data_IF_263864074805
#
_entry.id   IF_263864074805
#
_cell.length_a   1.000
_cell.length_b   1.000
_cell.length_c   1.000
_cell.angle_alpha   90.00
_cell.angle_beta   90.00
_cell.angle_gamma   90.00
#
_symmetry.space_group_name_H-M   'P 1'
#
loop_
_entity.id
_entity.type
_entity.pdbx_description
1 polymer ?
#
# COMPACT_ATOMS: atom_id res chain seq x y z
N UNK A 1 -3.03 -23.16 4.10
CA UNK A 1 -2.07 -23.85 5.04
C UNK A 1 -2.22 -22.90 6.01
N UNK A 2 -2.50 -23.26 7.51
CA UNK A 2 -2.62 -22.65 8.81
C UNK A 2 -1.30 -22.00 8.93
N UNK A 3 -1.45 -21.23 10.10
CA UNK A 3 -0.09 -20.94 10.56
C UNK A 3 1.17 -21.71 10.61
N UNK A 4 1.01 -22.74 11.33
CA UNK A 4 2.04 -23.78 12.07
C UNK A 4 2.71 -24.62 10.86
N UNK A 5 1.54 -24.84 9.31
CA UNK A 5 2.25 -25.62 8.58
C UNK A 5 2.72 -24.45 7.97
N UNK A 6 2.59 -23.08 8.03
CA UNK A 6 3.12 -21.64 7.23
C UNK A 6 4.30 -22.11 7.94
N UNK A 7 4.94 -22.08 8.87
CA UNK A 7 5.90 -21.66 9.27
C UNK A 7 7.12 -22.91 8.80
N UNK A 8 6.64 -23.90 8.92
CA UNK A 8 7.78 -25.40 8.45
C UNK A 8 7.86 -24.86 6.77
N UNK A 9 6.97 -24.41 5.88
CA UNK A 9 7.04 -24.43 4.74
C UNK A 9 7.82 -23.08 4.49
N UNK A 10 7.72 -21.89 5.33
CA UNK A 10 8.59 -20.93 5.40
C UNK A 10 10.24 -21.37 5.56
N UNK A 11 10.32 -22.02 6.65
CA UNK A 11 11.77 -22.55 6.72
C UNK A 11 12.33 -23.62 5.77
N UNK A 12 11.18 -23.67 4.75
CA UNK A 12 11.98 -24.80 3.42
C UNK A 12 12.39 -23.67 2.22
N UNK A 13 11.10 -23.02 2.37
CA UNK A 13 11.07 -22.34 0.94
C UNK A 13 11.71 -20.39 1.15
N UNK A 14 11.39 -20.40 2.18
CA UNK A 14 11.91 -18.61 2.30
C UNK A 14 13.32 -18.27 1.18
N UNK A 15 12.82 -17.00 0.16
CA UNK A 15 13.74 -16.33 -0.05
C UNK A 15 14.20 -15.70 0.37
N UNK A 16 15.44 -14.69 0.09
CA UNK A 16 16.01 -13.13 0.81
C UNK A 16 15.08 -12.50 1.57
N UNK A 17 13.71 -12.39 0.55
CA UNK A 17 12.38 -11.08 0.66
C UNK A 17 11.79 -11.02 1.71
N UNK A 18 11.58 -12.65 2.20
CA UNK A 18 10.50 -13.20 3.11
C UNK A 18 11.04 -13.60 4.08
N UNK A 19 12.58 -13.36 5.00
CA UNK A 19 12.94 -13.69 5.92
C UNK A 19 12.36 -13.62 7.08
N UNK A 20 11.54 -12.82 7.43
CA UNK A 20 10.75 -12.12 8.37
C UNK A 20 9.35 -12.70 8.57
N UNK A 21 8.86 -13.28 6.99
CA UNK A 21 7.58 -13.17 6.77
C UNK A 21 6.22 -13.58 8.07
N UNK A 22 7.11 -15.05 8.71
CA UNK A 22 5.93 -15.06 10.07
C UNK A 22 6.40 -13.82 11.13
N UNK A 23 7.10 -13.07 11.48
CA UNK A 23 6.83 -11.71 12.17
C UNK A 23 6.33 -10.72 11.37
N UNK A 24 5.79 -10.61 10.21
CA UNK A 24 5.26 -9.72 9.62
C UNK A 24 3.85 -10.04 9.62
N UNK A 25 3.89 -11.30 9.38
CA UNK A 25 2.15 -12.00 9.75
C UNK A 25 1.28 -11.90 11.59
N UNK A 26 2.68 -11.55 12.03
CA UNK A 26 2.47 -11.50 13.42
C UNK A 26 1.77 -10.28 13.62
N UNK A 27 2.68 -9.22 13.03
CA UNK A 27 2.43 -7.59 13.53
C UNK A 27 0.82 -7.62 12.40
N UNK A 28 0.53 -8.10 11.57
CA UNK A 28 -0.32 -7.83 11.02
C UNK A 28 -1.46 -8.37 11.83
N UNK A 29 -1.66 -9.77 11.85
CA UNK A 29 -2.76 -10.43 12.90
C UNK A 29 -3.08 -9.28 14.04
N UNK A 30 -1.75 -8.96 15.18
CA UNK A 30 -2.30 -8.47 16.04
C UNK A 30 -2.79 -6.73 15.54
N UNK A 31 -2.63 -6.66 14.51
CA UNK A 31 -3.18 -4.94 14.21
C UNK A 31 -4.68 -5.37 13.55
N UNK A 32 -5.21 -6.10 13.13
CA UNK A 32 -6.79 -6.71 12.99
C UNK A 32 -7.36 -7.48 13.78
N UNK A 33 -6.64 -7.49 15.29
CA UNK A 33 -7.56 -8.54 15.90
C UNK A 33 -7.66 -9.52 15.88
N UNK A 34 -6.71 -10.60 14.93
CA UNK A 34 -6.61 -12.04 14.39
C UNK A 34 -6.51 -12.96 15.40
N UNK A 35 -7.20 -14.08 15.36
CA UNK A 35 -6.32 -15.02 16.03
C UNK A 35 -5.28 -16.07 14.70
N UNK A 36 -4.54 -15.86 15.36
CA UNK A 36 -3.55 -16.86 14.19
C UNK A 36 -4.31 -18.52 13.80
N UNK A 37 -4.62 -19.03 14.82
CA UNK A 37 -5.55 -20.38 14.27
C UNK A 37 -6.55 -20.68 13.56
N UNK A 38 -7.11 -19.20 13.20
CA UNK A 38 -8.04 -19.13 12.69
C UNK A 38 -8.28 -18.22 11.27
N UNK A 39 -6.77 -18.04 11.04
CA UNK A 39 -6.13 -17.79 9.41
C UNK A 39 -5.82 -19.02 8.59
N UNK A 40 -5.67 -18.33 7.26
CA UNK A 40 -4.93 -19.60 6.57
C UNK A 40 -4.39 -18.53 5.32
N UNK A 41 -3.01 -19.28 5.63
CA UNK A 41 -2.27 -18.63 4.62
C UNK A 41 -1.85 -19.27 3.20
N UNK A 42 -1.22 -18.38 2.26
CA UNK A 42 -1.21 -18.81 1.07
C UNK A 42 0.06 -18.22 0.22
N UNK A 43 1.14 -18.88 0.30
CA UNK A 43 2.51 -18.04 0.04
C UNK A 43 2.30 -18.45 -1.70
N UNK A 44 2.73 -17.59 -2.30
CA UNK A 44 3.09 -17.20 -3.48
C UNK A 44 2.11 -17.22 -4.38
N UNK A 45 0.75 -17.14 -3.97
CA UNK A 45 -0.79 -17.23 -4.44
C UNK A 45 -1.12 -16.23 -5.79
N UNK A 46 -1.33 -17.10 -6.84
CA UNK A 46 -1.94 -16.89 -8.08
C UNK A 46 -3.42 -16.68 -7.84
N UNK A 47 -4.07 -15.48 -7.99
CA UNK A 47 -5.33 -14.74 -8.50
C UNK A 47 -5.69 -15.03 -9.84
N UNK A 48 -6.66 -15.06 -10.49
CA UNK A 48 -7.21 -14.97 -11.38
C UNK A 48 -8.17 -13.40 -11.79
N UNK A 49 -7.33 -12.93 -12.87
CA UNK A 49 -8.33 -11.51 -12.91
C UNK A 49 -8.75 -11.63 -14.72
N UNK A 50 -9.65 -10.98 -14.79
CA UNK A 50 -10.09 -10.25 -16.34
C UNK A 50 -8.60 -10.34 -17.32
N UNK A 51 -7.59 -9.21 -16.65
CA UNK A 51 -6.27 -9.51 -17.67
C UNK A 51 -5.19 -10.34 -17.44
N UNK A 52 -5.40 -11.68 -16.68
CA UNK A 52 -4.60 -12.78 -16.30
C UNK A 52 -4.77 -13.26 -15.02
N UNK A 53 -3.27 -13.47 -14.97
CA UNK A 53 -2.90 -13.63 -13.36
C UNK A 53 -2.21 -13.29 -12.52
N UNK A 54 -2.27 -12.81 -11.56
CA UNK A 54 -1.78 -11.65 -10.31
C UNK A 54 -1.24 -12.73 -9.80
N UNK A 55 0.05 -12.55 -9.11
CA UNK A 55 0.86 -13.50 -8.37
C UNK A 55 1.35 -12.40 -6.88
N UNK A 56 0.51 -12.79 -5.90
CA UNK A 56 1.12 -12.37 -4.42
C UNK A 56 2.40 -12.98 -3.41
N UNK A 57 2.49 -12.56 -3.02
CA UNK A 57 4.07 -13.20 -2.34
C UNK A 57 3.39 -14.04 -1.40
N UNK A 58 2.45 -13.46 -0.74
CA UNK A 58 1.80 -13.82 0.68
C UNK A 58 -0.12 -13.19 0.53
N UNK A 59 -0.82 -14.30 1.17
CA UNK A 59 -2.12 -13.92 1.16
C UNK A 59 -2.57 -14.78 2.55
N UNK A 60 -3.06 -13.45 3.25
CA UNK A 60 -4.20 -14.63 4.26
C UNK A 60 -5.37 -14.37 4.06
N UNK A 61 -5.89 -15.38 3.95
CA UNK A 61 -7.08 -15.97 4.01
C UNK A 61 -8.14 -15.29 5.42
N UNK A 62 -9.32 -15.09 5.91
CA UNK A 62 -9.35 -14.88 7.36
C UNK A 62 -11.44 -14.90 7.22
N UNK A 63 -11.98 -14.90 8.20
CA UNK A 63 -13.90 -14.93 8.23
C UNK A 63 -13.46 -14.62 9.38
N UNK A 64 -14.16 -12.60 8.92
CA UNK A 64 -15.06 -12.19 10.19
C UNK A 64 -16.22 -12.07 10.06
N UNK A 65 -16.95 -12.13 11.02
CA UNK A 65 -18.47 -12.44 11.65
C UNK A 65 -19.17 -13.13 10.77
N UNK A 66 -19.50 -12.29 9.16
CA UNK A 66 -20.28 -12.88 7.81
C UNK A 66 -19.66 -12.76 6.54
N UNK A 67 -18.42 -12.70 6.58
CA UNK A 67 -17.68 -12.31 5.40
C UNK A 67 -16.17 -13.32 5.27
N UNK A 68 -16.07 -13.89 4.30
CA UNK A 68 -14.30 -13.81 4.30
C UNK A 68 -13.96 -13.19 3.96
N UNK A 69 -12.40 -12.31 4.25
CA UNK A 69 -11.70 -11.66 3.90
C UNK A 69 -10.36 -11.68 2.98
N UNK A 70 -9.64 -11.10 2.31
CA UNK A 70 -8.06 -11.10 2.06
C UNK A 70 -7.41 -10.50 2.30
N UNK A 71 -6.32 -10.48 2.92
CA UNK A 71 -5.11 -9.50 3.31
C UNK A 71 -4.13 -10.04 2.26
N UNK A 72 -3.80 -9.27 1.41
CA UNK A 72 -2.51 -9.47 0.40
C UNK A 72 -1.33 -8.70 0.81
N UNK A 73 0.01 -9.55 0.78
CA UNK A 73 1.26 -9.01 1.47
C UNK A 73 2.12 -9.13 0.30
N UNK A 74 2.95 -8.00 -0.19
CA UNK A 74 3.98 -7.77 -1.05
C UNK A 74 5.38 -7.83 -0.49
N UNK A 75 6.38 -8.32 -0.41
CA UNK A 75 7.95 -8.20 0.13
C UNK A 75 8.83 -7.72 -0.63
N UNK A 76 9.91 -6.46 -0.41
CA UNK A 76 9.97 -5.97 -0.75
C UNK A 76 11.88 -5.32 -0.42
N UNK A 77 12.80 -5.89 -0.51
CA UNK A 77 13.69 -5.53 0.04
C UNK A 77 14.76 -4.09 -0.10
N UNK A 78 14.23 -3.92 -1.14
CA UNK A 78 15.28 -2.37 -1.75
C UNK A 78 14.19 -1.79 -2.57
N UNK A 79 13.48 -2.13 -3.50
CA UNK A 79 12.62 -1.17 -4.22
C UNK A 79 11.18 -0.74 -3.60
N UNK A 80 11.14 0.04 -3.27
CA UNK A 80 9.65 1.16 -2.27
C UNK A 80 8.84 1.15 -3.64
N UNK A 81 9.05 1.40 -4.61
CA UNK A 81 8.53 1.76 -5.93
C UNK A 81 7.54 0.88 -6.37
N UNK A 82 8.30 -0.16 -7.08
CA UNK A 82 8.00 -1.04 -7.25
C UNK A 82 7.02 -1.39 -6.64
N UNK A 83 7.08 -2.38 -5.48
CA UNK A 83 6.60 -2.84 -4.31
C UNK A 83 5.31 -2.05 -4.13
N UNK A 84 5.74 -0.83 -4.15
CA UNK A 84 3.84 0.16 -4.25
C UNK A 84 3.02 0.11 -5.67
N UNK A 85 3.88 0.45 -6.68
CA UNK A 85 2.93 -0.37 -7.64
C UNK A 85 2.08 -1.34 -7.46
N UNK A 86 3.20 -2.42 -7.32
CA UNK A 86 2.33 -3.39 -7.55
C UNK A 86 1.20 -3.76 -6.35
N UNK A 87 1.30 -3.24 -5.01
CA UNK A 87 0.30 -3.28 -4.36
C UNK A 87 -0.72 -2.23 -4.69
N UNK A 88 -0.52 -1.19 -5.29
CA UNK A 88 -1.90 -0.45 -5.63
C UNK A 88 -2.49 -1.56 -6.45
N UNK A 89 -1.82 -2.13 -8.06
CA UNK A 89 -2.48 -2.82 -8.92
C UNK A 89 -3.07 -3.91 -7.97
N UNK A 90 -2.60 -4.72 -7.55
CA UNK A 90 -3.03 -5.65 -6.30
C UNK A 90 -4.06 -5.44 -5.26
N UNK A 91 -4.54 -4.46 -5.07
CA UNK A 91 -5.35 -3.63 -3.92
C UNK A 91 -6.72 -4.26 -4.23
N UNK A 92 -7.21 -4.33 -5.43
CA UNK A 92 -8.85 -4.36 -6.01
C UNK A 92 -9.19 -5.97 -5.55
N UNK A 93 -7.74 -6.67 -5.82
CA UNK A 93 -8.36 -8.24 -5.61
C UNK A 93 -8.01 -9.09 -3.81
N UNK A 94 -8.01 -7.96 -3.00
CA UNK A 94 -8.00 -8.07 -1.65
C UNK A 94 -8.51 -7.01 -1.05
N UNK A 95 -9.10 -7.50 0.45
CA UNK A 95 -9.78 -6.61 1.11
C UNK A 95 -8.70 -5.85 2.08
N UNK A 96 -7.72 -5.91 1.93
CA UNK A 96 -7.03 -5.40 2.65
C UNK A 96 -5.20 -5.66 2.01
N UNK A 97 -4.54 -4.32 1.76
CA UNK A 97 -3.12 -4.79 1.26
C UNK A 97 -2.03 -3.95 2.48
N UNK A 98 -0.83 -4.64 2.12
CA UNK A 98 0.15 -4.18 3.04
C UNK A 98 1.27 -4.63 2.01
N UNK A 99 2.75 -3.97 2.41
CA UNK A 99 4.08 -3.55 1.80
C UNK A 99 4.62 -4.18 3.15
N UNK A 100 5.63 -4.86 2.69
CA UNK A 100 6.33 -5.21 3.77
C UNK A 100 7.98 -5.09 3.48
N UNK A 101 8.72 -4.22 3.89
CA UNK A 101 9.79 -3.19 3.18
C UNK A 101 11.08 -3.14 4.66
N UNK A 102 12.40 -2.92 4.09
CA UNK A 102 13.36 -2.55 5.17
C UNK A 102 13.28 -1.44 5.64
N UNK A 103 14.04 -0.99 6.98
CA UNK A 103 13.84 0.54 7.32
C UNK A 103 14.49 1.72 6.07
N UNK A 104 15.91 0.94 5.81
CA UNK A 104 16.59 2.04 4.99
C UNK A 104 15.89 2.35 3.65
N UNK A 105 15.45 1.57 3.00
CA UNK A 105 14.08 2.13 2.10
C UNK A 105 13.08 3.18 2.21
N UNK A 106 12.73 3.26 3.54
CA UNK A 106 11.88 4.09 4.34
C UNK A 106 12.06 5.49 3.99
N UNK A 107 13.25 6.15 4.40
CA UNK A 107 13.76 7.26 4.64
C UNK A 107 14.18 8.08 3.46
N UNK A 108 13.95 7.88 1.93
CA UNK A 108 14.04 8.67 0.84
C UNK A 108 12.49 9.00 0.16
N UNK A 109 11.60 7.94 0.39
CA UNK A 109 10.23 8.46 -0.31
C UNK A 109 9.05 9.21 0.48
N UNK A 110 9.03 10.07 0.60
CA UNK A 110 7.78 10.74 1.39
C UNK A 110 6.59 10.62 0.38
N UNK A 111 6.99 10.28 -0.68
CA UNK A 111 5.64 10.57 -1.33
C UNK A 111 5.10 9.39 -1.93
N UNK A 112 5.85 8.70 -1.73
CA UNK A 112 5.63 6.81 -1.79
C UNK A 112 4.37 6.57 -0.17
N UNK A 113 4.82 7.45 0.72
CA UNK A 113 3.83 7.46 2.01
C UNK A 113 2.77 7.57 1.63
N UNK A 114 2.44 9.05 0.95
CA UNK A 114 0.98 9.16 1.13
C UNK A 114 0.08 8.58 -0.25
N UNK A 115 0.72 7.99 -0.92
CA UNK A 115 0.36 7.17 -2.16
C UNK A 115 -0.47 5.62 -1.08
N UNK A 116 0.54 5.36 -0.37
CA UNK A 116 -0.08 4.32 0.20
C UNK A 116 -0.97 4.61 1.37
N UNK A 117 -1.38 6.21 2.29
CA UNK A 117 -2.08 6.29 2.25
C UNK A 117 -3.60 6.46 1.77
N UNK A 118 -3.33 7.14 0.63
CA UNK A 118 -4.41 7.25 -0.56
C UNK A 118 -5.16 5.65 -0.61
N UNK A 119 -4.34 4.66 -1.23
CA UNK A 119 -5.03 3.57 -1.57
C UNK A 119 -5.17 2.62 -0.12
N UNK A 120 -5.54 3.15 0.52
CA UNK A 120 -5.13 2.70 2.35
C UNK A 120 -4.28 0.97 2.17
N UNK A 121 -3.19 1.05 1.72
CA UNK A 121 -2.08 0.11 1.57
C UNK A 121 -1.87 0.21 3.09
N UNK A 122 -1.05 -0.57 4.04
CA UNK A 122 -0.80 -0.79 4.81
C UNK A 122 0.86 -0.74 5.06
N UNK A 123 1.21 -0.61 6.11
CA UNK A 123 2.82 -0.79 6.37
C UNK A 123 3.51 -1.67 6.89
N UNK A 124 4.04 -2.42 6.71
CA UNK A 124 5.11 -3.21 7.97
C UNK A 124 6.54 -2.85 7.43
N UNK A 125 7.40 -2.87 8.81
CA UNK A 125 8.78 -2.67 8.43
C UNK A 125 9.72 -3.97 9.29
N UNK A 126 10.35 -4.29 8.59
CA UNK A 126 11.08 -5.53 9.08
C UNK A 126 12.52 -5.14 9.00
N UNK A 127 13.20 -5.88 10.33
CA UNK A 127 15.07 -5.50 10.51
C UNK A 127 15.63 -6.85 10.68
N UNK A 128 16.24 -7.06 11.38
CA UNK A 128 17.25 -8.55 11.51
C UNK A 128 16.64 -9.73 11.89
N UNK A 129 15.81 -9.08 13.33
CA UNK A 129 14.88 -10.13 13.88
C UNK A 129 13.66 -9.69 14.28
N UNK A 130 12.70 -8.11 13.90
CA UNK A 130 11.78 -8.09 14.40
C UNK A 130 11.22 -7.52 13.07
N UNK A 131 10.06 -7.57 13.24
CA UNK A 131 8.98 -6.38 12.21
C UNK A 131 7.94 -5.54 12.97
N UNK A 132 7.86 -4.26 12.47
CA UNK A 132 6.86 -3.08 12.94
C UNK A 132 6.01 -2.97 12.12
N UNK A 133 4.70 -2.96 12.81
CA UNK A 133 3.89 -1.78 12.12
C UNK A 133 3.89 -0.68 11.88
N UNK A 134 3.83 0.31 10.97
CA UNK A 134 3.98 2.20 11.11
C UNK A 134 2.49 2.21 11.02
N UNK A 135 1.54 1.34 10.03
CA UNK A 135 0.54 1.74 9.90
C UNK A 135 -0.40 0.96 9.71
N UNK A 136 -1.65 0.68 9.87
CA UNK A 136 -2.77 -0.53 9.52
C UNK A 136 -3.35 -0.32 8.29
N UNK A 137 -3.48 -1.40 6.95
CA UNK A 137 -4.28 -0.93 6.27
C UNK A 137 -5.85 -0.96 6.52
N UNK A 138 -6.14 0.02 5.33
CA UNK A 138 -7.53 0.21 5.60
C UNK A 138 -8.74 -0.86 4.36
N UNK A 139 -9.70 -0.98 4.94
CA UNK A 139 -10.53 -1.77 4.00
C UNK A 139 -11.09 -0.47 3.06
N UNK A 140 -11.53 0.70 3.48
CA UNK A 140 -11.49 1.52 2.42
C UNK A 140 -10.83 2.85 2.46
N UNK A 141 -10.68 2.92 1.08
CA UNK A 141 -9.77 4.29 1.01
C UNK A 141 -10.80 5.58 1.60
N UNK A 142 -9.86 6.78 1.72
CA UNK A 142 -10.48 7.71 1.77
C UNK A 142 -11.59 8.07 1.26
N UNK A 143 -12.80 8.85 1.55
CA UNK A 143 -13.69 9.19 0.49
C UNK A 143 -13.14 10.21 -0.51
N UNK A 144 -13.63 9.67 -1.90
CA UNK A 144 -13.05 10.26 -3.04
C UNK A 144 -12.96 11.61 -2.77
N UNK A 145 -13.87 12.20 -2.34
CA UNK A 145 -14.27 13.52 -2.30
C UNK A 145 -12.82 14.35 -0.91
N UNK A 146 -12.36 13.82 -0.05
CA UNK A 146 -11.36 14.29 0.87
C UNK A 146 -9.59 13.62 0.43
N UNK A 147 -10.23 13.08 -0.95
CA UNK A 147 -8.44 12.72 -1.78
C UNK A 147 -8.73 13.98 -2.43
N UNK A 148 -10.23 14.55 -3.41
CA UNK A 148 -10.31 15.49 -4.20
C UNK A 148 -10.32 16.98 -3.30
N UNK A 149 -10.47 17.07 -2.23
CA UNK A 149 -9.83 18.18 -1.44
C UNK A 149 -8.21 18.37 -1.18
N UNK A 150 -7.69 17.23 -0.53
CA UNK A 150 -6.25 17.52 -0.87
C UNK A 150 -5.64 17.54 -1.89
N UNK A 151 -5.79 16.97 -3.30
CA UNK A 151 -5.14 17.47 -4.40
C UNK A 151 -5.75 18.67 -4.52
N UNK A 152 -6.57 19.35 -4.83
CA UNK A 152 -7.49 20.50 -4.76
C UNK A 152 -6.52 21.69 -3.71
N UNK A 153 -5.87 21.49 -2.54
CA UNK A 153 -5.10 21.95 -1.85
C UNK A 153 -3.61 22.49 -2.30
N UNK A 154 -3.21 20.94 -2.46
CA UNK A 154 -1.80 20.86 -3.33
C UNK A 154 -1.71 21.78 -4.19
N UNK A 155 -2.84 21.67 -5.17
CA UNK A 155 -2.97 21.92 -6.91
C UNK A 155 -2.88 23.71 -6.91
N UNK A 156 -3.98 24.29 -5.54
CA UNK A 156 -3.67 25.84 -5.34
C UNK A 156 -2.45 26.09 -4.74
N UNK A 157 -1.97 25.36 -3.79
CA UNK A 157 -0.75 26.05 -3.47
C UNK A 157 0.24 26.12 -4.32
N UNK A 158 0.51 25.11 -5.49
CA UNK A 158 1.28 24.54 -6.29
C UNK A 158 1.06 25.85 -7.47
N UNK A 159 0.03 26.35 -7.81
CA UNK A 159 -0.32 27.36 -8.66
C UNK A 159 -0.29 28.76 -7.78
N UNK A 160 -0.71 29.05 -6.24
CA UNK A 160 0.28 29.99 -5.31
C UNK A 160 1.78 30.54 -6.17
N UNK A 161 2.22 29.25 -5.63
CA UNK A 161 3.68 29.65 -5.96
C UNK A 161 4.49 30.03 -7.24
N UNK A 162 3.80 29.08 -7.86
CA UNK A 162 3.85 29.45 -9.62
C UNK A 162 3.48 30.72 -10.02
N UNK A 163 2.57 31.63 -9.59
CA UNK A 163 2.09 32.69 -9.84
C UNK A 163 2.91 33.76 -8.96
N UNK A 164 3.45 33.41 -7.95
CA UNK A 164 4.20 34.45 -6.84
C UNK A 164 5.50 34.42 -7.56
N UNK A 165 5.71 33.14 -8.19
CA UNK A 165 7.01 33.37 -9.32
C UNK A 165 6.78 34.22 -10.81
N UNK A 166 6.14 34.77 -10.89
CA UNK A 166 5.80 34.72 -12.57
C UNK A 166 5.54 36.77 -12.71
N UNK A 167 6.25 37.62 -13.32
CA UNK A 167 6.18 38.86 -13.11
C UNK A 167 4.59 38.86 -13.60
N UNK A 168 4.12 39.88 -13.28
CA UNK A 168 2.47 40.97 -13.63
C UNK A 168 2.35 40.72 -14.76
N UNK A 169 2.97 40.49 -15.89
CA UNK A 169 2.90 41.03 -17.31
C UNK A 169 2.31 39.27 -17.72
N UNK A 170 3.05 37.64 -17.24
CA UNK A 170 2.26 36.58 -17.37
C UNK A 170 1.63 36.30 -16.58
N UNK A 171 0.66 37.10 -15.05
CA UNK A 171 -0.43 36.56 -15.08
C UNK A 171 -1.48 37.18 -15.44
N UNK A 172 -1.22 38.79 -16.25
CA UNK A 172 -2.38 39.08 -17.01
C UNK A 172 -2.43 38.35 -18.19
N UNK A 173 -1.75 37.53 -18.87
CA UNK A 173 -1.56 36.93 -19.73
C UNK A 173 -2.45 35.39 -19.47
N UNK A 174 -2.42 34.63 -18.80
CA UNK A 174 -2.36 33.73 -18.11
C UNK A 174 -4.22 33.89 -17.06
N UNK A 175 -4.57 34.52 -16.77
CA UNK A 175 -6.34 35.11 -16.66
C UNK A 175 -6.94 35.57 -17.60
N UNK A 176 -6.71 36.10 -19.25
CA UNK A 176 -6.88 36.58 -20.49
C UNK A 176 -6.96 34.53 -21.22
N UNK A 177 -6.46 33.45 -20.96
CA UNK A 177 -6.55 32.51 -21.49
C UNK A 177 -7.10 31.49 -20.83
N UNK A 178 -7.79 31.82 -19.54
CA UNK A 178 -8.96 30.87 -18.74
C UNK A 178 -9.71 31.61 -19.20
N UNK A 179 -10.61 33.20 -19.28
CA UNK A 179 -11.55 33.78 -19.66
C UNK A 179 -11.99 32.92 -21.55
N UNK A 180 -10.71 33.08 -22.08
CA UNK A 180 -10.78 32.28 -23.29
C UNK A 180 -11.46 30.84 -23.43
N UNK A 181 -10.82 30.26 -23.34
CA UNK A 181 -11.52 29.00 -22.91
C UNK A 181 -12.33 28.36 -22.10
N UNK A 182 -13.24 29.41 -20.91
CA UNK A 182 -14.58 29.18 -20.74
C UNK A 182 -15.47 29.29 -21.23
N UNK A 183 -15.33 30.10 -22.92
CA UNK A 183 -16.37 30.32 -23.98
C UNK A 183 -16.24 29.03 -24.97
#
# INVERSE_FOLDING_TARGET
MNFREYLKWWQEHKNYEEKLAPQVVEEICHAHELEKEKIQLFPRKFLETEQGRMEFDLVIAFSDKWKSRLIGIEFKEFDFREVITQAILRRDYVDYMYIATKPFVASHELSSFFIMLLYGIGWVIWGEKEAHLIFKSRYHYPPEERLHELINVLVREKLRTSLSNLSEDKIVTLEKWIKESEK
#
